data_IF_197275289337
#
_entry.id   IF_197275289337
#
_cell.length_a   1.000
_cell.length_b   1.000
_cell.length_c   1.000
_cell.angle_alpha   90.00
_cell.angle_beta   90.00
_cell.angle_gamma   90.00
#
_symmetry.space_group_name_H-M   'P 1'
#
loop_
_entity.id
_entity.type
_entity.pdbx_description
1 polymer ?
#
# COMPACT_ATOMS: atom_id res chain seq x y z
N UNK A 1 48.58 2.24 -79.37
CA UNK A 1 48.27 2.33 -78.01
C UNK A 1 47.39 3.29 -77.32
N UNK A 2 46.53 3.46 -78.40
CA UNK A 2 45.20 4.82 -78.04
C UNK A 2 44.37 3.70 -77.41
N UNK A 3 44.26 2.49 -77.84
CA UNK A 3 43.06 1.17 -77.49
C UNK A 3 43.15 0.85 -76.41
N UNK A 4 44.27 0.75 -75.55
CA UNK A 4 44.94 0.21 -74.17
C UNK A 4 44.42 1.03 -72.90
N UNK A 5 44.19 2.34 -74.00
CA UNK A 5 43.76 3.45 -72.26
C UNK A 5 42.29 3.51 -72.44
N UNK A 6 41.39 2.84 -73.09
CA UNK A 6 39.95 3.26 -72.99
C UNK A 6 39.63 1.89 -72.50
N UNK A 7 40.14 0.82 -72.63
CA UNK A 7 39.51 -0.41 -72.24
C UNK A 7 40.23 -0.32 -70.51
N UNK A 8 41.06 0.26 -70.10
CA UNK A 8 41.25 0.74 -68.35
C UNK A 8 39.99 1.56 -67.85
N UNK A 9 40.22 1.97 -68.42
CA UNK A 9 38.93 3.48 -67.82
C UNK A 9 37.37 2.23 -67.89
N UNK A 10 36.91 1.81 -68.62
CA UNK A 10 35.79 0.78 -68.76
C UNK A 10 35.93 0.01 -67.79
N UNK A 11 37.22 -0.95 -67.07
CA UNK A 11 37.17 -1.65 -66.00
C UNK A 11 36.89 -0.90 -64.65
N UNK A 12 37.23 0.39 -64.57
CA UNK A 12 37.34 0.98 -63.16
C UNK A 12 36.01 1.49 -63.07
N UNK A 13 35.40 2.10 -63.94
CA UNK A 13 33.73 2.31 -63.86
C UNK A 13 32.84 1.48 -63.35
N UNK A 14 33.11 0.25 -63.74
CA UNK A 14 32.12 -0.94 -63.26
C UNK A 14 32.44 -1.73 -61.82
N UNK A 15 33.96 -1.68 -61.43
CA UNK A 15 34.25 -1.69 -60.42
C UNK A 15 33.48 -0.98 -59.21
N UNK A 16 33.52 0.04 -59.72
CA UNK A 16 33.11 1.40 -58.87
C UNK A 16 31.38 1.14 -58.38
N UNK A 17 30.83 0.75 -59.84
CA UNK A 17 29.03 0.47 -59.48
C UNK A 17 28.90 -0.73 -59.14
N UNK A 18 29.55 -1.75 -58.67
CA UNK A 18 29.45 -3.17 -57.88
C UNK A 18 29.69 -2.92 -56.89
N UNK A 19 30.48 -2.36 -56.19
CA UNK A 19 30.71 -1.71 -54.40
C UNK A 19 29.45 -0.61 -54.27
N UNK A 20 29.18 0.29 -54.98
CA UNK A 20 27.91 0.91 -54.53
C UNK A 20 27.03 0.46 -54.47
N UNK A 21 26.61 -0.54 -55.07
CA UNK A 21 26.02 -1.79 -55.00
C UNK A 21 25.57 -2.70 -53.95
N UNK A 22 26.20 -3.45 -53.66
CA UNK A 22 26.79 -4.01 -52.45
C UNK A 22 26.67 -2.93 -51.11
N UNK A 23 26.99 -1.74 -51.04
CA UNK A 23 26.99 -0.73 -50.22
C UNK A 23 25.68 -0.91 -49.42
N UNK A 24 24.52 -0.31 -50.75
CA UNK A 24 23.39 -0.24 -50.27
C UNK A 24 22.78 -1.61 -49.95
N UNK A 25 22.66 -2.78 -50.39
CA UNK A 25 22.12 -3.75 -49.61
C UNK A 25 22.66 -4.23 -48.55
N UNK A 26 24.28 -4.39 -47.95
CA UNK A 26 24.27 -3.85 -46.37
C UNK A 26 23.65 -3.04 -45.95
N UNK A 27 23.57 -1.99 -46.12
CA UNK A 27 23.00 -1.26 -44.84
C UNK A 27 21.44 -1.02 -45.20
N UNK A 28 20.21 -1.87 -46.02
CA UNK A 28 19.44 -1.96 -46.03
C UNK A 28 19.36 -3.36 -44.73
N UNK A 29 20.18 -4.06 -44.80
CA UNK A 29 19.78 -5.37 -44.13
C UNK A 29 20.28 -4.87 -42.54
N UNK A 30 21.31 -4.04 -42.83
CA UNK A 30 22.02 -3.47 -41.22
C UNK A 30 20.75 -2.27 -40.33
N UNK A 31 19.84 -1.81 -41.35
CA UNK A 31 19.08 -1.37 -40.72
C UNK A 31 17.65 -2.06 -40.32
N UNK A 32 17.42 -3.14 -41.06
CA UNK A 32 16.46 -4.49 -41.05
C UNK A 32 17.06 -5.15 -39.41
N UNK A 33 18.65 -5.29 -39.27
CA UNK A 33 18.84 -6.25 -38.13
C UNK A 33 18.50 -4.89 -37.25
N UNK A 34 18.90 -3.94 -37.25
CA UNK A 34 18.80 -2.56 -36.10
C UNK A 34 17.50 -2.53 -35.70
N UNK A 35 16.57 -2.21 -36.77
CA UNK A 35 14.88 -1.92 -36.35
C UNK A 35 14.48 -3.86 -35.45
N UNK A 36 15.12 -4.89 -36.02
CA UNK A 36 14.36 -5.86 -35.60
C UNK A 36 15.10 -5.85 -33.88
N UNK A 37 16.29 -5.85 -34.06
CA UNK A 37 17.40 -5.78 -32.20
C UNK A 37 16.48 -4.44 -31.32
N UNK A 38 16.12 -3.25 -32.01
CA UNK A 38 15.14 -2.53 -31.35
C UNK A 38 14.32 -2.62 -30.80
N UNK A 39 13.21 -3.47 -31.51
CA UNK A 39 11.78 -3.97 -31.63
C UNK A 39 11.53 -5.32 -30.92
N UNK A 40 12.78 -6.31 -30.92
CA UNK A 40 12.65 -7.41 -29.98
C UNK A 40 13.61 -7.50 -28.35
N UNK A 41 14.58 -6.38 -28.22
CA UNK A 41 14.95 -6.25 -26.87
C UNK A 41 14.96 -4.84 -25.96
N UNK A 42 13.95 -4.04 -26.84
CA UNK A 42 13.07 -3.33 -25.45
C UNK A 42 12.77 -4.15 -24.26
N UNK A 43 13.78 -4.46 -23.59
CA UNK A 43 13.34 -4.88 -22.45
C UNK A 43 13.13 -3.86 -21.78
N UNK A 44 12.13 -3.54 -21.11
CA UNK A 44 11.66 -2.10 -19.95
C UNK A 44 12.83 -2.69 -19.18
N UNK A 45 13.89 -1.81 -18.99
CA UNK A 45 14.07 -2.33 -17.74
C UNK A 45 13.72 -1.52 -16.91
N UNK A 46 12.97 -2.03 -15.82
CA UNK A 46 12.15 -2.07 -14.51
C UNK A 46 13.52 -1.22 -13.84
N UNK A 47 13.63 0.19 -14.00
CA UNK A 47 14.54 0.69 -13.31
C UNK A 47 14.07 2.09 -12.42
N UNK A 48 14.80 3.25 -11.97
CA UNK A 48 14.16 3.67 -11.21
C UNK A 48 12.59 4.85 -11.68
N UNK A 49 12.92 5.13 -12.96
CA UNK A 49 11.83 5.80 -13.50
C UNK A 49 11.30 5.33 -14.65
N UNK A 50 9.88 4.81 -14.74
CA UNK A 50 8.77 5.09 -13.64
C UNK A 50 8.67 4.21 -12.86
N UNK A 51 8.02 4.71 -11.26
CA UNK A 51 7.85 3.92 -10.65
C UNK A 51 6.54 2.61 -11.03
N UNK A 52 7.20 1.56 -10.43
CA UNK A 52 6.38 0.40 -10.80
C UNK A 52 5.11 0.39 -10.40
N UNK A 53 4.80 1.52 -9.06
CA UNK A 53 3.29 1.36 -8.95
C UNK A 53 3.49 3.12 -8.20
N UNK A 54 2.84 3.67 -8.88
CA UNK A 54 2.45 5.54 -7.70
C UNK A 54 1.59 5.40 -7.52
N UNK A 55 1.12 6.39 -6.47
CA UNK A 55 0.04 6.96 -5.95
C UNK A 55 0.00 7.78 -5.15
N UNK A 56 -0.76 8.50 -5.09
CA UNK A 56 -0.76 9.74 -4.71
C UNK A 56 -1.52 9.59 -2.66
N UNK A 57 -0.74 10.12 -1.60
CA UNK A 57 -0.68 9.54 -0.62
C UNK A 57 -2.12 9.45 -0.32
N UNK A 58 -3.24 9.15 0.10
CA UNK A 58 -4.53 9.25 0.45
C UNK A 58 -4.70 10.02 1.29
N UNK A 59 -5.98 10.90 1.62
CA UNK A 59 -6.27 11.91 2.32
C UNK A 59 -6.19 11.69 3.72
N UNK A 60 -6.15 10.64 4.12
CA UNK A 60 -5.80 9.54 5.59
C UNK A 60 -4.97 10.26 6.13
N UNK A 61 -3.60 9.61 5.52
CA UNK A 61 -2.43 9.59 5.90
C UNK A 61 -1.79 10.51 5.69
N UNK A 62 -2.28 12.31 5.61
CA UNK A 62 -2.19 13.47 6.28
C UNK A 62 -2.86 14.01 7.56
N UNK A 63 -3.84 13.38 7.72
CA UNK A 63 -4.86 14.06 8.68
C UNK A 63 -4.37 13.39 10.04
N UNK A 64 -3.56 11.46 9.55
CA UNK A 64 -3.28 10.99 10.87
C UNK A 64 -2.32 11.79 12.14
N UNK A 65 -1.94 13.14 11.53
CA UNK A 65 -1.38 13.66 12.55
C UNK A 65 -2.36 14.67 13.19
N UNK A 66 -3.35 14.63 12.86
CA UNK A 66 -4.45 15.66 13.32
C UNK A 66 -5.17 14.69 14.19
N UNK A 67 -5.63 13.68 13.29
CA UNK A 67 -6.38 12.79 14.60
C UNK A 67 -5.65 12.13 15.63
N UNK A 68 -4.70 12.52 15.43
CA UNK A 68 -3.43 12.10 16.71
C UNK A 68 -3.27 13.17 17.65
N UNK A 69 -3.65 14.63 17.12
CA UNK A 69 -3.58 15.52 18.35
C UNK A 69 -4.98 15.88 18.95
N UNK A 70 -5.96 15.21 18.14
CA UNK A 70 -7.71 15.63 18.23
C UNK A 70 -8.04 14.59 19.36
N UNK A 71 -7.03 13.37 19.51
CA UNK A 71 -7.37 12.27 20.43
C UNK A 71 -6.66 12.69 21.61
N UNK A 72 -5.34 13.16 21.64
CA UNK A 72 -4.86 14.06 22.65
C UNK A 72 -5.69 15.06 23.27
N UNK A 73 -5.84 15.77 22.48
CA UNK A 73 -6.72 17.15 23.03
C UNK A 73 -8.15 16.40 23.82
N UNK A 74 -8.82 15.67 22.94
CA UNK A 74 -10.41 15.04 23.98
C UNK A 74 -9.82 14.29 25.21
N UNK A 75 -8.82 13.28 25.48
CA UNK A 75 -8.31 12.70 26.08
C UNK A 75 -8.20 13.46 27.57
N UNK A 76 -7.14 14.81 27.17
CA UNK A 76 -6.75 15.66 28.47
C UNK A 76 -8.09 16.71 28.35
N UNK A 77 -8.96 16.49 28.26
CA UNK A 77 -10.47 17.34 28.43
C UNK A 77 -10.77 16.24 29.28
N UNK A 78 -11.36 14.87 29.14
CA UNK A 78 -11.84 13.90 29.64
C UNK A 78 -11.22 13.98 30.51
N UNK A 79 -10.04 13.60 31.16
CA UNK A 79 -9.34 13.75 32.66
C UNK A 79 -9.31 14.60 33.14
N UNK A 80 -9.96 16.10 32.57
CA UNK A 80 -10.05 17.22 33.30
C UNK A 80 -11.84 17.18 33.91
N UNK A 81 -12.44 16.59 32.98
CA UNK A 81 -13.85 16.71 33.57
C UNK A 81 -13.70 15.26 34.70
N UNK A 82 -13.01 14.42 34.44
CA UNK A 82 -13.31 13.09 35.32
C UNK A 82 -12.85 13.52 36.98
N UNK A 83 -11.68 14.25 36.41
CA UNK A 83 -10.78 14.83 37.69
C UNK A 83 -11.85 16.04 38.78
N UNK A 84 -12.45 16.59 37.67
CA UNK A 84 -12.97 17.74 38.70
C UNK A 84 -14.81 17.77 39.02
N UNK A 85 -15.19 16.91 38.08
CA UNK A 85 -16.79 17.16 37.60
C UNK A 85 -17.69 15.57 37.81
N UNK A 86 -16.61 14.75 38.24
CA UNK A 86 -17.21 13.15 38.40
C UNK A 86 -17.68 13.06 39.71
N UNK A 87 -18.75 13.16 40.16
CA UNK A 87 -19.81 13.72 41.42
C UNK A 87 -20.37 12.38 41.34
N UNK A 88 -20.68 11.88 42.56
CA UNK A 88 -21.53 10.85 43.37
C UNK A 88 -22.72 11.59 44.24
N UNK A 89 -23.81 11.47 43.47
CA UNK A 89 -25.28 11.87 44.66
C UNK A 89 -25.05 10.71 46.10
N UNK A 90 -24.49 11.48 46.72
CA UNK A 90 -24.58 10.60 48.45
C UNK A 90 -26.18 11.30 49.19
N UNK A 91 -26.67 10.22 49.03
CA UNK A 91 -27.74 10.02 49.96
C UNK A 91 -27.93 10.12 51.42
N UNK A 92 -28.16 11.26 52.41
CA UNK A 92 -27.64 10.93 53.65
C UNK A 92 -28.53 10.33 53.73
N UNK A 93 -28.07 8.89 54.40
CA UNK A 93 -28.65 8.31 54.83
C UNK A 93 -28.79 8.69 56.32
N UNK A 94 -29.82 9.33 56.49
CA UNK A 94 -30.27 9.64 57.75
C UNK A 94 -30.48 9.05 58.83
N UNK A 95 -28.61 9.86 59.17
CA UNK A 95 -28.34 8.67 60.73
C UNK A 95 -29.60 9.16 61.72
N UNK A 96 -30.26 7.87 61.82
CA UNK A 96 -31.74 7.69 62.80
C UNK A 96 -31.15 9.12 64.09
N UNK A 97 -31.25 10.19 64.21
CA UNK A 97 -31.28 11.17 65.17
C UNK A 97 -32.45 10.55 66.23
N UNK A 98 -31.59 9.65 67.41
CA UNK A 98 -32.47 9.26 68.12
C UNK A 98 -33.90 10.00 68.53
N UNK A 99 -34.82 8.91 69.34
CA UNK A 99 -36.77 9.24 69.25
C UNK A 99 -36.47 9.93 70.21
N UNK A 100 -36.64 11.33 70.68
CA UNK A 100 -36.82 12.45 71.68
C UNK A 100 -37.13 13.55 71.39
N UNK A 101 -38.49 13.62 70.80
CA UNK A 101 -38.93 15.13 70.78
C UNK A 101 -40.40 15.11 70.33
N UNK A 102 -40.99 16.29 70.97
CA UNK A 102 -42.50 16.36 70.87
C UNK A 102 -42.73 16.99 70.10
N UNK A 103 -44.10 17.14 69.29
CA UNK A 103 -44.87 17.78 69.23
C UNK A 103 -45.22 19.17 69.35
N UNK A 104 -45.42 19.67 68.15
CA UNK A 104 -45.81 21.43 67.74
C UNK A 104 -46.60 21.41 66.40
N UNK A 105 -47.58 21.25 66.24
CA UNK A 105 -48.58 21.54 65.03
C UNK A 105 -48.69 23.43 64.44
N UNK A 106 -48.58 23.30 63.63
CA UNK A 106 -48.69 24.12 62.83
C UNK A 106 -48.83 23.88 61.46
N UNK A 107 -50.22 24.61 60.93
CA UNK A 107 -50.47 24.13 59.57
C UNK A 107 -49.87 24.67 58.36
N UNK A 108 -50.25 23.82 57.20
CA UNK A 108 -49.42 24.13 55.83
C UNK A 108 -49.51 25.43 54.99
N UNK A 109 -48.22 25.59 54.43
CA UNK A 109 -47.99 26.45 53.22
C UNK A 109 -48.17 25.75 52.37
N UNK A 110 -49.13 25.95 50.51
CA UNK A 110 -49.24 25.14 49.49
C UNK A 110 -47.71 24.65 49.03
N UNK A 111 -47.95 23.22 48.19
CA UNK A 111 -46.40 22.92 47.48
C UNK A 111 -45.53 23.42 46.62
N UNK A 112 -44.60 23.85 46.95
CA UNK A 112 -43.57 24.37 45.96
C UNK A 112 -42.65 22.74 45.14
N UNK A 113 -43.06 22.62 44.16
CA UNK A 113 -42.43 21.11 43.19
C UNK A 113 -41.58 20.68 44.05
N UNK A 114 -40.69 19.88 44.18
CA UNK A 114 -40.12 18.61 44.68
C UNK A 114 -38.54 19.30 44.44
N UNK A 115 -37.98 20.08 45.16
CA UNK A 115 -36.47 20.30 44.96
C UNK A 115 -36.11 19.40 46.65
N UNK A 116 -35.31 18.54 45.57
CA UNK A 116 -35.45 17.24 47.46
C UNK A 116 -34.04 18.01 47.51
N UNK A 117 -34.04 18.40 48.73
CA UNK A 117 -33.63 19.79 49.58
C UNK A 117 -32.23 19.60 49.81
N UNK A 118 -31.54 18.00 50.05
CA UNK A 118 -30.70 17.45 50.66
C UNK A 118 -29.92 16.47 49.67
N UNK A 119 -30.11 16.69 48.34
CA UNK A 119 -28.67 16.23 46.95
C UNK A 119 -27.46 16.40 47.36
N UNK A 120 -26.31 16.18 48.20
CA UNK A 120 -25.12 16.61 48.31
C UNK A 120 -24.44 15.80 47.49
N UNK A 121 -24.17 16.67 45.87
CA UNK A 121 -23.18 15.91 45.21
C UNK A 121 -21.20 15.81 45.63
N UNK A 122 -20.84 15.11 46.00
CA UNK A 122 -19.38 14.46 46.35
C UNK A 122 -18.61 14.03 45.11
N UNK A 123 -17.61 14.64 45.41
CA UNK A 123 -16.58 13.98 44.44
C UNK A 123 -16.46 12.65 44.69
N UNK A 124 -16.08 11.27 43.68
CA UNK A 124 -15.68 10.70 43.85
C UNK A 124 -14.07 10.00 44.62
N UNK A 125 -13.94 9.22 45.09
CA UNK A 125 -13.05 8.85 45.86
C UNK A 125 -11.83 8.94 44.31
N UNK A 126 -10.43 9.76 44.81
CA UNK A 126 -9.34 10.48 43.96
C UNK A 126 -8.92 8.96 43.07
N UNK A 127 -8.64 7.40 44.04
CA UNK A 127 -8.39 6.37 42.99
C UNK A 127 -9.12 5.75 42.07
N UNK A 128 -10.74 5.84 42.23
CA UNK A 128 -11.41 5.94 41.30
C UNK A 128 -11.72 6.84 39.92
N UNK A 129 -11.11 8.17 40.15
CA UNK A 129 -10.71 8.79 39.24
C UNK A 129 -9.58 9.01 38.41
N UNK A 130 -8.47 8.68 39.34
CA UNK A 130 -7.24 8.16 38.78
C UNK A 130 -7.18 7.10 37.85
N UNK A 131 -8.16 5.89 38.59
CA UNK A 131 -8.19 4.43 37.31
C UNK A 131 -8.83 4.70 36.22
N UNK A 132 -10.28 5.76 36.09
CA UNK A 132 -10.61 5.91 35.02
C UNK A 132 -9.79 6.84 34.08
N UNK A 133 -9.02 7.91 34.79
CA UNK A 133 -8.31 8.57 33.56
C UNK A 133 -6.75 8.14 33.12
N UNK A 134 -6.44 7.09 33.85
CA UNK A 134 -5.23 6.14 33.49
C UNK A 134 -5.71 4.76 32.21
N UNK A 135 -7.34 4.28 32.45
CA UNK A 135 -8.20 3.53 31.31
C UNK A 135 -7.84 4.85 29.54
N UNK A 136 -8.52 6.01 30.14
CA UNK A 136 -8.65 6.89 29.08
C UNK A 136 -7.58 6.97 27.85
N UNK A 137 -6.55 7.20 29.35
CA UNK A 137 -4.75 7.62 28.41
C UNK A 137 -4.55 6.34 28.01
N UNK A 138 -5.01 5.38 28.33
CA UNK A 138 -4.32 3.98 27.77
C UNK A 138 -4.96 3.59 26.88
N UNK A 139 -5.99 4.04 26.67
CA UNK A 139 -7.23 4.18 25.03
C UNK A 139 -6.59 4.64 23.98
N UNK A 140 -6.84 6.05 24.59
CA UNK A 140 -5.89 7.00 23.43
C UNK A 140 -4.85 6.13 23.29
N UNK A 141 -4.00 6.56 23.92
CA UNK A 141 -2.65 5.54 23.10
C UNK A 141 -2.12 4.48 22.62
N UNK A 142 -3.25 3.76 22.57
CA UNK A 142 -3.33 2.32 22.11
C UNK A 142 -4.22 2.70 20.31
N UNK A 143 -5.31 3.45 20.84
CA UNK A 143 -5.75 4.19 19.55
C UNK A 143 -4.74 5.32 18.58
N UNK A 144 -4.13 6.20 19.01
CA UNK A 144 -2.88 6.93 18.20
C UNK A 144 -2.12 5.44 17.92
N UNK A 145 -1.51 4.53 18.64
CA UNK A 145 -0.40 3.77 18.30
C UNK A 145 -0.95 2.80 16.70
N UNK A 146 -2.29 2.64 16.76
CA UNK A 146 -3.05 1.89 15.78
C UNK A 146 -3.18 2.77 14.43
N UNK A 147 -3.41 4.25 14.75
CA UNK A 147 -3.41 4.73 13.26
C UNK A 147 -1.63 4.62 12.94
N UNK A 148 -1.05 4.74 13.71
CA UNK A 148 0.32 4.97 13.46
C UNK A 148 1.18 3.59 12.45
N UNK A 149 0.47 2.76 13.46
CA UNK A 149 1.07 1.30 12.32
C UNK A 149 0.04 1.04 11.41
N UNK A 150 -1.32 1.31 11.08
CA UNK A 150 -2.14 1.50 9.86
C UNK A 150 -1.15 2.21 8.59
N UNK A 151 -1.11 3.90 8.94
CA UNK A 151 -0.32 4.21 7.98
C UNK A 151 0.88 3.82 7.61
N UNK A 152 1.69 3.36 8.62
CA UNK A 152 3.32 2.72 7.88
C UNK A 152 2.63 0.50 6.72
N UNK A 153 1.61 0.75 6.99
CA UNK A 153 1.26 -0.25 6.21
C UNK A 153 1.03 -0.12 4.57
N UNK A 154 0.56 1.40 4.40
CA UNK A 154 -0.04 1.87 3.30
C UNK A 154 1.36 2.40 2.22
N UNK A 155 1.47 1.30 1.30
CA UNK A 155 2.68 2.11 0.12
C UNK A 155 1.78 2.95 -0.48
N UNK A 156 2.51 3.87 -1.01
CA UNK A 156 1.96 5.00 -1.57
C UNK A 156 3.17 5.11 -3.09
N UNK A 157 4.14 4.11 -3.07
CA UNK A 157 5.04 4.18 -3.86
C UNK A 157 5.81 2.89 -3.96
N UNK A 158 6.49 2.46 -4.90
CA UNK A 158 6.98 0.90 -5.22
C UNK A 158 7.91 1.07 -6.24
N UNK A 159 9.46 0.52 -6.04
CA UNK A 159 10.20 0.79 -7.30
C UNK A 159 11.23 -0.52 -7.11
N UNK A 160 11.23 -0.91 -8.23
CA UNK A 160 12.67 -2.19 -8.42
C UNK A 160 13.68 -1.34 -8.88
N UNK A 161 14.97 -1.11 -7.57
CA UNK A 161 16.63 -0.52 -7.68
C UNK A 161 17.27 -2.11 -8.66
N UNK A 162 17.91 -1.43 -9.26
CA UNK A 162 19.33 -2.77 -9.26
C UNK A 162 20.08 -1.96 -8.68
N UNK A 163 20.81 -2.80 -7.45
CA UNK A 163 21.78 -2.68 -6.44
C UNK A 163 23.05 -3.18 -6.70
N UNK A 164 23.68 -2.63 -6.34
CA UNK A 164 25.39 -3.76 -6.41
C UNK A 164 25.27 -4.29 -5.14
N UNK A 165 25.76 -5.62 -4.87
CA UNK A 165 25.74 -6.63 -3.12
C UNK A 165 26.70 -5.61 -2.44
N UNK A 166 27.53 -5.16 -3.00
CA UNK A 166 28.35 -4.76 -1.93
C UNK A 166 27.80 -3.31 -1.17
N UNK A 167 26.89 -2.23 -1.86
CA UNK A 167 26.19 -1.31 -1.18
C UNK A 167 24.85 -1.40 -0.17
N UNK A 168 24.21 -2.79 -0.52
CA UNK A 168 23.37 -3.49 0.77
C UNK A 168 23.65 -3.35 1.83
N UNK A 169 23.17 -2.77 2.66
CA UNK A 169 23.26 -2.55 4.29
C UNK A 169 23.17 -4.13 5.03
N UNK A 170 24.05 -4.58 5.74
CA UNK A 170 24.41 -6.06 6.14
C UNK A 170 22.61 -6.18 6.99
N UNK A 171 22.20 -7.22 6.33
CA UNK A 171 20.42 -7.66 6.58
C UNK A 171 20.36 -7.63 8.23
N UNK A 172 19.62 -6.90 8.49
CA UNK A 172 18.63 -6.60 10.00
C UNK A 172 18.43 -7.69 10.14
N UNK A 173 18.36 -8.74 10.87
CA UNK A 173 17.70 -10.01 11.36
C UNK A 173 17.13 -10.81 10.95
N UNK A 174 17.78 -11.58 10.23
CA UNK A 174 16.50 -12.32 9.40
C UNK A 174 16.71 -12.68 7.99
N UNK A 175 17.41 -11.62 7.01
CA UNK A 175 16.80 -12.00 5.74
C UNK A 175 18.17 -12.69 5.44
N UNK A 176 18.29 -13.69 4.58
CA UNK A 176 18.84 -15.06 4.50
C UNK A 176 20.20 -14.31 3.54
N UNK A 177 21.34 -14.52 3.80
CA UNK A 177 22.33 -13.34 2.76
C UNK A 177 22.67 -14.27 1.28
N UNK A 178 22.57 -13.22 0.27
CA UNK A 178 22.79 -13.40 -1.34
C UNK A 178 23.68 -15.05 -1.34
N UNK A 179 23.82 -15.77 -2.07
CA UNK A 179 24.68 -16.30 -1.81
C UNK A 179 25.85 -16.49 -2.32
N UNK A 180 27.15 -16.70 -1.83
CA UNK A 180 28.05 -16.24 -1.92
C UNK A 180 29.08 -16.68 -2.92
N UNK A 181 29.07 -17.21 -4.11
CA UNK A 181 29.31 -17.54 -5.15
C UNK A 181 29.12 -16.37 -6.47
N UNK A 182 28.24 -15.30 -6.00
CA UNK A 182 27.77 -14.01 -6.75
C UNK A 182 29.19 -13.19 -7.24
N UNK A 183 29.57 -13.50 -8.27
CA UNK A 183 30.71 -12.60 -8.63
C UNK A 183 30.41 -10.60 -8.08
N UNK A 184 31.26 -9.98 -7.63
CA UNK A 184 31.31 -8.79 -7.08
C UNK A 184 30.14 -7.95 -7.82
N UNK A 185 30.57 -7.86 -9.46
CA UNK A 185 29.89 -7.46 -10.59
C UNK A 185 28.18 -7.67 -10.65
N UNK A 186 27.58 -8.52 -9.68
CA UNK A 186 26.64 -8.98 -9.95
C UNK A 186 25.34 -7.85 -9.18
N UNK A 187 24.31 -7.41 -9.90
CA UNK A 187 23.62 -6.36 -9.31
C UNK A 187 22.03 -6.77 -9.22
N UNK A 188 21.29 -6.36 -7.55
CA UNK A 188 20.62 -7.37 -7.36
C UNK A 188 19.29 -6.43 -7.31
N UNK A 189 17.96 -7.25 -7.66
CA UNK A 189 16.98 -6.28 -6.95
C UNK A 189 16.39 -6.26 -6.30
N UNK A 190 16.49 -4.86 -6.22
CA UNK A 190 15.66 -4.24 -4.51
C UNK A 190 14.49 -3.66 -4.70
N UNK A 191 13.65 -4.68 -4.37
CA UNK A 191 12.31 -3.75 -3.84
C UNK A 191 12.38 -2.21 -3.27
N UNK A 192 12.09 -1.33 -3.30
CA UNK A 192 11.88 -0.01 -2.50
C UNK A 192 10.20 0.54 -2.20
N UNK A 193 9.98 -0.05 -1.40
CA UNK A 193 8.53 1.00 -0.96
C UNK A 193 8.59 2.14 -0.23
N UNK A 194 8.24 3.08 -0.74
CA UNK A 194 7.75 4.49 0.04
C UNK A 194 6.18 3.94 0.74
N UNK A 195 6.44 3.92 2.00
CA UNK A 195 5.31 4.21 2.88
C UNK A 195 4.60 5.75 3.35
N UNK A 196 3.31 5.37 3.75
CA UNK A 196 2.30 6.65 3.75
C UNK A 196 2.78 7.51 5.47
N UNK A 197 3.62 7.00 5.95
CA UNK A 197 4.74 7.30 7.16
C UNK A 197 5.44 8.13 6.82
N UNK A 198 6.45 8.10 5.56
CA UNK A 198 7.40 9.03 4.62
C UNK A 198 8.14 8.10 4.67
N UNK A 199 8.29 6.76 5.22
CA UNK A 199 9.81 5.83 5.53
C UNK A 199 9.67 4.98 4.17
N UNK A 200 10.97 4.96 3.70
CA UNK A 200 11.61 4.34 2.87
C UNK A 200 11.91 3.03 3.30
N UNK A 201 11.18 1.94 2.88
CA UNK A 201 11.74 0.38 3.10
C UNK A 201 12.20 -0.44 2.19
N UNK A 202 13.25 -0.92 2.02
CA UNK A 202 13.78 -1.83 1.35
C UNK A 202 13.71 -3.51 1.55
N UNK A 203 13.64 -3.97 0.68
CA UNK A 203 13.08 -5.42 0.37
C UNK A 203 14.29 -6.18 -0.54
N UNK A 204 14.82 -7.60 -0.48
CA UNK A 204 14.93 -8.13 -2.04
C UNK A 204 13.53 -8.41 -2.44
N UNK A 205 14.14 -8.76 -3.96
CA UNK A 205 12.75 -8.99 -4.73
C UNK A 205 12.39 -10.46 -4.60
N UNK A 206 13.22 -10.70 -4.44
CA UNK A 206 13.19 -12.73 -4.01
C UNK A 206 11.73 -13.18 -2.54
N UNK A 207 12.17 -12.16 -2.09
CA UNK A 207 11.52 -12.00 -1.07
C UNK A 207 10.37 -11.82 -0.58
N UNK A 208 9.68 -10.95 -1.46
CA UNK A 208 8.56 -10.53 -1.85
C UNK A 208 8.19 -11.35 -2.24
N UNK A 209 6.67 -11.30 -2.25
CA UNK A 209 5.26 -12.17 -3.12
C UNK A 209 4.48 -11.13 -3.32
N UNK A 210 4.08 -11.09 -4.08
CA UNK A 210 2.23 -9.75 -4.43
C UNK A 210 1.41 -11.17 -4.31
N UNK A 211 0.22 -10.61 -3.40
CA UNK A 211 -1.02 -10.78 -3.42
C UNK A 211 -2.27 -10.19 -3.45
N UNK A 212 -3.32 -11.73 -3.64
CA UNK A 212 -4.74 -10.08 -3.40
C UNK A 212 -4.40 -9.80 -2.71
N UNK A 213 -5.44 -8.72 -2.59
CA UNK A 213 -6.26 -8.01 -1.42
C UNK A 213 -7.22 -8.09 -1.06
N UNK A 214 -8.14 -7.64 0.14
CA UNK A 214 -9.21 -7.42 0.24
C UNK A 214 -10.22 -7.52 -0.80
N UNK A 215 -10.49 -6.75 -1.77
CA UNK A 215 -11.25 -6.49 -2.94
C UNK A 215 -10.54 -5.90 -3.96
N UNK A 216 -10.97 -6.19 -5.23
CA UNK A 216 -10.05 -6.04 -6.86
C UNK A 216 -9.45 -4.50 -6.38
N UNK A 217 -9.76 -3.64 -5.64
CA UNK A 217 -9.66 -2.41 -5.41
C UNK A 217 -7.93 -2.33 -4.69
N UNK A 218 -7.38 -3.73 -4.30
CA UNK A 218 -6.61 -3.91 -3.27
C UNK A 218 -5.19 -4.89 -3.67
N UNK A 219 -4.12 -4.42 -3.44
CA UNK A 219 -3.42 -5.56 -3.51
C UNK A 219 -1.95 -5.86 -2.25
N UNK A 220 -1.28 -6.47 -1.94
CA UNK A 220 -0.65 -6.80 -0.96
C UNK A 220 0.55 -7.03 -1.42
N UNK A 221 1.45 -6.45 -0.70
CA UNK A 221 2.80 -7.47 -0.47
C UNK A 221 3.22 -8.01 0.63
N UNK A 222 3.50 -9.22 0.54
CA UNK A 222 3.83 -9.77 1.80
C UNK A 222 5.78 -9.85 1.49
N UNK A 223 6.44 -9.52 2.67
CA UNK A 223 7.77 -9.78 2.33
C UNK A 223 7.91 -11.19 3.66
N UNK A 224 8.77 -12.23 2.91
CA UNK A 224 9.07 -13.57 4.23
C UNK A 224 9.86 -13.02 5.26
N UNK A 225 9.05 -13.93 5.79
CA UNK A 225 9.87 -13.59 7.52
C UNK A 225 9.12 -12.13 8.23
N UNK A 226 8.79 -11.38 7.42
CA UNK A 226 7.53 -9.99 8.45
C UNK A 226 6.21 -10.17 7.83
N UNK A 227 5.79 -10.62 9.29
CA UNK A 227 4.10 -10.53 9.13
C UNK A 227 3.30 -9.51 9.22
N UNK A 228 4.00 -8.56 8.55
CA UNK A 228 2.87 -7.17 8.33
C UNK A 228 2.99 -7.34 6.45
N UNK A 229 1.51 -7.30 6.20
CA UNK A 229 1.22 -7.34 4.93
C UNK A 229 1.26 -5.51 4.40
N UNK A 230 1.66 -5.11 3.14
CA UNK A 230 2.06 -3.94 2.79
C UNK A 230 0.69 -3.43 1.66
N UNK A 231 0.13 -2.52 2.01
CA UNK A 231 -1.08 -2.48 1.09
C UNK A 231 -1.34 -1.58 0.05
N UNK A 232 -1.44 -2.14 -1.41
CA UNK A 232 -1.79 -0.92 -2.61
C UNK A 232 -2.61 -1.03 -3.17
N UNK A 233 -3.46 0.31 -3.08
CA UNK A 233 -4.69 0.55 -3.47
C UNK A 233 -4.82 1.28 -5.19
N UNK A 234 -5.44 0.12 -5.95
CA UNK A 234 -5.46 0.23 -7.22
C UNK A 234 -6.22 1.62 -8.02
N UNK A 235 -7.17 2.21 -6.26
CA UNK A 235 -7.82 3.43 -7.53
C UNK A 235 -6.69 4.76 -7.29
N UNK A 236 -7.00 5.92 -8.92
CA UNK A 236 -6.30 6.63 -9.33
C UNK A 236 -4.82 6.48 -9.03
N UNK A 237 -4.50 4.55 -8.81
CA UNK A 237 -2.84 4.73 -9.27
C UNK A 237 -2.50 4.62 -10.40
N UNK A 238 -1.26 4.59 -10.46
CA UNK A 238 -0.27 4.61 -11.62
C UNK A 238 0.61 3.79 -11.50
N UNK A 239 1.10 3.21 -12.62
CA UNK A 239 1.86 1.79 -12.84
C UNK A 239 2.13 1.81 -13.83
N UNK A 240 3.87 1.69 -13.92
CA UNK A 240 4.92 2.46 -15.01
C UNK A 240 4.34 3.75 -15.30
N UNK A 241 4.22 4.38 -14.61
CA UNK A 241 3.52 5.99 -15.37
C UNK A 241 2.12 5.82 -15.70
N UNK A 242 1.94 4.70 -16.29
CA UNK A 242 0.17 5.14 -16.77
C UNK A 242 -0.98 5.04 -15.63
N UNK A 243 -1.65 5.53 -15.89
CA UNK A 243 -2.86 5.66 -15.52
C UNK A 243 -4.22 5.11 -15.59
N UNK A 244 -5.07 3.91 -15.07
CA UNK A 244 -6.23 3.36 -15.43
C UNK A 244 -6.94 3.50 -16.81
N UNK A 245 -7.00 4.71 -17.68
CA UNK A 245 -7.52 5.67 -18.42
C UNK A 245 -6.32 5.16 -19.46
N UNK A 246 -5.19 5.17 -19.37
CA UNK A 246 -4.18 5.12 -20.77
C UNK A 246 -4.11 3.77 -21.32
N UNK A 247 -4.18 2.63 -19.45
CA UNK A 247 -3.79 0.83 -19.69
C UNK A 247 -4.44 0.48 -21.51
N UNK A 248 -5.69 0.42 -21.48
CA UNK A 248 -6.42 -0.13 -22.65
C UNK A 248 -6.05 0.31 -24.04
N UNK A 249 -5.15 1.60 -24.18
CA UNK A 249 -4.46 1.90 -25.18
C UNK A 249 -3.35 1.68 -25.25
N UNK A 250 -2.35 1.45 -24.20
CA UNK A 250 -0.89 1.08 -24.40
C UNK A 250 -0.30 -0.24 -24.80
N UNK A 251 0.20 0.02 -26.41
CA UNK A 251 1.04 -0.97 -26.89
C UNK A 251 2.09 -1.86 -26.02
N UNK A 252 3.11 -1.32 -25.04
CA UNK A 252 3.72 -1.49 -23.98
C UNK A 252 3.38 -2.62 -23.27
N UNK A 253 1.89 -2.17 -22.41
CA UNK A 253 0.82 -3.03 -21.39
C UNK A 253 0.86 -4.62 -22.23
N UNK A 254 0.40 -3.96 -23.24
CA UNK A 254 -0.19 -5.29 -24.80
C UNK A 254 0.99 -6.30 -24.62
N UNK A 255 2.33 -6.04 -24.39
CA UNK A 255 3.56 -6.35 -24.77
C UNK A 255 3.75 -7.10 -23.37
N UNK A 256 3.78 -6.76 -22.18
CA UNK A 256 3.40 -7.70 -21.26
C UNK A 256 2.79 -8.46 -21.17
N UNK A 257 1.12 -8.40 -21.24
CA UNK A 257 0.30 -9.38 -21.14
C UNK A 257 0.57 -10.43 -21.70
N UNK A 258 1.31 -10.76 -23.24
CA UNK A 258 1.12 -11.64 -23.93
C UNK A 258 2.37 -12.76 -22.89
N UNK A 259 3.07 -13.11 -22.34
CA UNK A 259 3.38 -14.19 -21.26
C UNK A 259 2.84 -15.23 -20.79
N UNK A 260 2.53 -16.31 -22.09
CA UNK A 260 1.32 -17.30 -21.31
C UNK A 260 2.22 -17.94 -19.99
N UNK A 261 3.59 -18.42 -19.33
CA UNK A 261 3.77 -18.70 -18.12
C UNK A 261 3.39 -17.71 -17.20
N UNK A 262 3.14 -16.48 -17.37
CA UNK A 262 2.64 -15.51 -16.29
C UNK A 262 1.18 -15.57 -16.10
N UNK A 263 0.38 -15.71 -17.24
CA UNK A 263 -0.97 -15.64 -17.75
C UNK A 263 -1.50 -16.30 -16.59
N UNK A 264 -1.58 -17.45 -16.18
CA UNK A 264 -2.13 -18.48 -15.29
C UNK A 264 -1.91 -17.54 -13.93
N UNK A 265 -0.90 -17.42 -13.24
CA UNK A 265 -0.57 -17.02 -12.15
C UNK A 265 -1.02 -15.37 -11.76
N UNK A 266 -1.47 -14.38 -13.14
CA UNK A 266 -1.85 -13.13 -13.02
C UNK A 266 -3.23 -13.26 -13.05
N UNK A 267 -3.78 -14.82 -13.95
CA UNK A 267 -5.69 -14.67 -13.52
C UNK A 267 -5.83 -14.97 -12.49
N UNK A 268 -5.22 -15.85 -11.47
CA UNK A 268 -5.59 -15.97 -9.73
C UNK A 268 -5.36 -14.36 -9.11
N UNK A 269 -4.52 -13.91 -9.54
CA UNK A 269 -4.98 -12.45 -8.76
C UNK A 269 -5.78 -11.54 -8.86
N UNK A 270 -6.58 -11.98 -10.19
CA UNK A 270 -7.44 -10.95 -10.32
C UNK A 270 -8.82 -12.09 -10.25
N UNK A 271 -8.67 -13.14 -9.56
CA UNK A 271 -10.34 -13.98 -9.05
C UNK A 271 -10.54 -13.57 -7.60
N UNK A 272 -11.65 -12.48 -7.56
CA UNK A 272 -12.17 -12.03 -6.66
C UNK A 272 -13.64 -11.54 -6.89
N UNK A 273 -14.15 -11.20 -5.79
CA UNK A 273 -15.38 -10.61 -5.92
C UNK A 273 -15.88 -9.30 -6.53
N UNK A 274 -16.57 -9.44 -7.90
CA UNK A 274 -16.66 -8.54 -8.86
C UNK A 274 -16.00 -8.69 -10.39
N UNK A 275 -15.43 -9.37 -10.09
CA UNK A 275 -13.75 -9.59 -10.99
C UNK A 275 -15.12 -9.71 -12.74
N UNK A 276 -16.15 -10.02 -13.07
CA UNK A 276 -16.82 -10.18 -14.01
C UNK A 276 -17.51 -8.57 -14.51
N UNK A 277 -17.34 -8.09 -13.05
CA UNK A 277 -18.05 -6.71 -13.44
C UNK A 277 -17.74 -5.78 -14.27
N UNK A 278 -18.15 -5.20 -15.53
CA UNK A 278 -17.91 -4.44 -16.37
C UNK A 278 -17.27 -3.26 -15.94
N UNK A 279 -17.53 -2.60 -14.89
CA UNK A 279 -16.98 -1.52 -14.52
C UNK A 279 -15.61 -1.72 -13.51
N UNK A 280 -15.49 -2.96 -12.91
CA UNK A 280 -13.82 -3.18 -12.94
C UNK A 280 -13.18 -3.65 -13.78
N UNK A 281 -13.52 -3.69 -15.09
CA UNK A 281 -12.08 -4.18 -16.42
C UNK A 281 -10.99 -3.81 -15.71
N UNK A 282 -11.04 -2.21 -15.73
CA UNK A 282 -10.13 -1.04 -15.93
C UNK A 282 -9.16 -1.66 -14.70
N UNK A 283 -9.56 -1.59 -13.74
CA UNK A 283 -8.95 -2.07 -12.06
C UNK A 283 -8.19 -3.72 -12.27
N UNK A 284 -9.14 -4.54 -13.30
CA UNK A 284 -8.18 -5.45 -13.15
C UNK A 284 -6.89 -5.92 -14.09
N UNK A 285 -7.58 -4.85 -15.32
CA UNK A 285 -6.26 -4.74 -15.98
C UNK A 285 -4.87 -3.99 -15.93
N UNK A 286 -5.20 -3.14 -14.68
CA UNK A 286 -3.92 -2.11 -14.13
C UNK A 286 -3.39 -3.57 -12.79
N UNK A 287 -3.87 -4.41 -12.78
CA UNK A 287 -4.02 -5.40 -11.67
C UNK A 287 -2.77 -6.26 -12.38
N UNK A 288 -3.40 -6.81 -13.64
CA UNK A 288 -2.68 -7.37 -14.38
C UNK A 288 -1.48 -6.68 -14.69
N UNK A 289 -1.53 -5.81 -14.93
CA UNK A 289 -0.02 -5.28 -16.01
C UNK A 289 1.10 -5.03 -14.85
N UNK A 290 0.43 -4.49 -13.03
CA UNK A 290 1.27 -4.69 -12.27
C UNK A 290 2.11 -6.08 -11.75
N UNK A 291 1.01 -7.03 -11.87
CA UNK A 291 1.36 -8.23 -12.11
C UNK A 291 2.80 -8.58 -12.63
N UNK A 292 2.10 -8.57 -14.07
CA UNK A 292 3.54 -8.81 -15.24
C UNK A 292 4.17 -7.89 -15.15
N UNK A 293 4.43 -6.64 -14.39
CA UNK A 293 5.95 -5.69 -14.27
C UNK A 293 6.71 -6.45 -12.70
N UNK A 294 6.16 -6.84 -12.21
CA UNK A 294 6.18 -7.41 -10.99
C UNK A 294 7.18 -8.90 -10.94
N UNK A 295 6.58 -10.07 -11.97
CA UNK A 295 7.01 -11.27 -11.89
C UNK A 295 8.20 -10.76 -13.03
N UNK A 296 8.27 -9.93 -13.99
CA UNK A 296 9.47 -9.57 -14.90
C UNK A 296 10.89 -8.99 -13.51
N UNK A 297 10.34 -8.08 -12.89
CA UNK A 297 11.47 -7.81 -11.38
C UNK A 297 11.68 -8.78 -10.90
N UNK A 298 11.07 -10.04 -11.22
CA UNK A 298 11.92 -11.48 -10.47
C UNK A 298 10.85 -11.51 -9.27
N UNK A 299 10.17 -10.96 -9.24
CA UNK A 299 9.08 -11.37 -7.75
C UNK A 299 8.23 -12.12 -8.02
N UNK A 300 7.99 -13.09 -6.58
CA UNK A 300 6.69 -14.19 -7.04
C UNK A 300 5.68 -13.65 -7.26
N UNK A 301 4.37 -14.24 -7.29
CA UNK A 301 3.21 -14.05 -7.13
C UNK A 301 2.47 -15.21 -6.45
N UNK A 302 1.68 -14.86 -5.35
CA UNK A 302 0.93 -15.81 -4.45
C UNK A 302 -0.42 -15.81 -5.47
N UNK A 303 -0.30 -17.05 -5.70
CA UNK A 303 -1.58 -18.25 -6.42
C UNK A 303 -2.34 -18.06 -4.89
N UNK A 304 -3.51 -17.30 -4.77
CA UNK A 304 -4.79 -17.96 -3.68
C UNK A 304 -4.80 -19.32 -3.64
N UNK A 305 -4.36 -19.90 -2.37
CA UNK A 305 -5.07 -21.64 -2.57
C UNK A 305 -6.67 -20.86 -2.53
N UNK A 306 -7.26 -21.59 -3.50
CA UNK A 306 -8.95 -21.56 -3.18
C UNK A 306 -8.95 -22.07 -2.25
N UNK A 307 -9.68 -21.72 -1.17
CA UNK A 307 -10.31 -22.60 -0.07
C UNK A 307 -11.59 -23.03 -1.54
N UNK A 308 -11.72 -24.08 -1.55
CA UNK A 308 -12.80 -24.45 -1.98
C UNK A 308 -13.74 -25.43 -1.11
N UNK A 309 -14.09 -23.85 0.04
CA UNK A 309 -15.31 -24.50 0.95
C UNK A 309 -15.93 -23.35 0.76
N UNK A 310 -17.39 -23.62 0.16
CA UNK A 310 -18.24 -22.64 0.24
C UNK A 310 -18.90 -23.14 2.11
N UNK A 311 -18.60 -21.85 2.39
CA UNK A 311 -18.77 -21.65 4.03
C UNK A 311 -18.11 -21.73 5.27
N UNK A 312 -17.09 -20.51 4.83
CA UNK A 312 -16.31 -19.48 5.99
C UNK A 312 -16.87 -18.35 5.65
N UNK A 313 -17.63 -18.41 6.82
CA UNK A 313 -18.48 -16.72 6.88
C UNK A 313 -16.95 -15.53 7.58
N UNK A 314 -16.63 -14.93 5.91
CA UNK A 314 -15.79 -13.79 7.06
C UNK A 314 -16.42 -12.66 7.01
N UNK A 315 -16.63 -12.60 8.72
CA UNK A 315 -17.33 -10.99 9.30
C UNK A 315 -16.72 -10.20 8.81
N UNK A 316 -17.00 -9.18 7.26
CA UNK A 316 -16.91 -8.31 7.40
C UNK A 316 -18.11 -7.91 6.94
N UNK A 317 -18.38 -6.44 7.27
CA UNK A 317 -19.60 -6.28 7.58
C UNK A 317 -20.19 -5.58 6.24
N UNK A 318 -20.99 -6.37 5.53
CA UNK A 318 -21.57 -5.80 3.91
C UNK A 318 -22.39 -4.73 4.56
N UNK A 319 -21.59 -3.34 3.89
CA UNK A 319 -21.95 -2.91 3.84
C UNK A 319 -23.31 -2.35 2.62
N UNK A 320 -24.44 -3.14 2.46
CA UNK A 320 -25.41 -3.19 1.99
C UNK A 320 -25.74 -1.56 1.33
N UNK A 321 -25.11 -1.17 0.08
CA UNK A 321 -24.96 0.30 -0.55
C UNK A 321 -26.79 0.18 -0.74
N UNK A 322 -27.24 0.93 0.26
CA UNK A 322 -28.84 1.79 -0.43
C UNK A 322 -28.61 2.81 -1.85
#
# INVERSE_FOLDING_TARGET
MRDFREARDASLSQTYLLDMRRGKSQRAKDEKQQKKETSESASVVLGDDPPLYDKNPGVFGRWAYFLLAFDIFLTSLSVDMVMRNWKQVKTETETPSSPDSAKSTTPAPPPSPPSNPNERLELRPLWQRLAFSAFEISLGVTAGALILASRDRVVWRLRVQHVPISSLPPSRSGMKPPPSSSSSSQKINVLVLDTASGRKKRFLMRDCMLEPGRDLSELAVSVTEIKTRFMLSMNRARVLGQTITDVSESAILKGLAKSKSTEECVSLINTGPGADDPFNKDICDLRKVLAHGWAKAGGYLKVPKVPVEKGSWTSGPVTEAL
#
